data_IF_373066796667
#
_entry.id   IF_373066796667
#
_cell.length_a   1.000
_cell.length_b   1.000
_cell.length_c   1.000
_cell.angle_alpha   90.00
_cell.angle_beta   90.00
_cell.angle_gamma   90.00
#
_symmetry.space_group_name_H-M   'P 1'
#
loop_
_entity.id
_entity.type
_entity.pdbx_description
1 polymer ?
#
# COMPACT_ATOMS: atom_id res chain seq x y z
N UNK A 1 -9.14 -13.08 -2.50
CA UNK A 1 -9.88 -12.44 -1.69
C UNK A 1 -8.96 -11.37 -0.84
N UNK A 2 -9.01 -10.09 -1.25
CA UNK A 2 -9.27 -8.56 -0.61
C UNK A 2 -9.47 -8.34 0.76
N UNK A 3 -8.66 -7.46 1.35
CA UNK A 3 -9.23 -7.30 2.74
C UNK A 3 -8.93 -5.44 2.76
N UNK A 4 -9.43 -4.71 3.36
CA UNK A 4 -9.60 -3.24 4.04
C UNK A 4 -8.91 -2.78 4.66
N UNK A 5 -8.22 -3.44 5.78
CA UNK A 5 -7.32 -2.94 6.46
C UNK A 5 -5.60 -3.97 6.03
N UNK A 6 -4.53 -3.34 6.09
CA UNK A 6 -3.16 -4.01 6.23
C UNK A 6 -3.57 -4.79 7.64
N UNK A 7 -3.86 -4.74 8.84
CA UNK A 7 -3.64 -5.88 9.67
C UNK A 7 -4.48 -7.06 9.65
N UNK A 8 -5.10 -7.32 8.63
CA UNK A 8 -5.82 -8.17 8.21
C UNK A 8 -5.12 -9.33 7.33
N UNK A 9 -4.00 -9.10 6.84
CA UNK A 9 -2.68 -9.76 6.35
C UNK A 9 -1.24 -9.80 6.15
N UNK A 10 -0.93 -8.84 7.56
CA UNK A 10 0.40 -8.80 8.61
C UNK A 10 0.12 -8.27 9.78
N UNK A 11 1.14 -8.81 10.60
CA UNK A 11 1.52 -7.87 11.40
C UNK A 11 2.55 -6.78 11.40
N UNK A 12 1.70 -5.49 11.94
CA UNK A 12 2.32 -4.31 11.41
C UNK A 12 1.41 -3.52 12.61
N UNK A 13 2.11 -2.25 12.94
CA UNK A 13 1.81 -1.01 13.59
C UNK A 13 1.06 0.15 12.56
N UNK A 14 1.24 -0.36 11.33
CA UNK A 14 1.17 0.67 10.37
C UNK A 14 -0.79 0.70 10.37
N UNK A 15 -1.39 1.64 10.58
CA UNK A 15 -3.09 1.82 9.80
C UNK A 15 -3.20 2.64 8.78
N UNK A 16 -3.22 1.40 7.75
CA UNK A 16 -3.40 1.79 6.81
C UNK A 16 -4.87 0.86 6.08
N UNK A 17 -5.71 1.97 5.47
CA UNK A 17 -6.89 1.09 4.92
C UNK A 17 -7.47 1.31 3.38
N UNK A 18 -8.09 1.05 2.63
CA UNK A 18 -9.07 0.97 1.55
C UNK A 18 -9.59 2.61 1.36
N UNK A 19 -9.15 3.27 0.86
CA UNK A 19 -9.12 4.88 0.35
C UNK A 19 -7.99 5.76 1.06
N UNK A 20 -7.59 5.13 1.71
CA UNK A 20 -6.31 6.14 2.57
C UNK A 20 -5.40 6.91 1.03
N UNK A 21 -5.08 7.99 1.38
CA UNK A 21 -4.09 8.63 0.31
C UNK A 21 -2.37 8.49 0.66
N UNK A 22 -1.76 8.14 -0.09
CA UNK A 22 -0.53 7.53 0.11
C UNK A 22 0.64 8.01 -0.70
N UNK A 23 1.61 8.63 -0.06
CA UNK A 23 2.85 8.14 -1.20
C UNK A 23 3.77 7.38 -1.51
N UNK A 24 3.73 7.12 -2.56
CA UNK A 24 4.81 5.68 -2.63
C UNK A 24 5.88 6.26 -2.95
N UNK A 25 7.15 5.31 -2.32
CA UNK A 25 8.45 5.75 -2.73
C UNK A 25 8.74 4.23 -3.10
N UNK A 26 9.83 4.29 -4.37
CA UNK A 26 9.96 3.15 -4.51
C UNK A 26 11.44 3.01 -4.28
N UNK A 27 12.07 1.25 -4.57
CA UNK A 27 13.38 1.05 -3.66
C UNK A 27 14.90 2.21 -4.02
N UNK A 28 14.53 3.18 -5.29
CA UNK A 28 15.79 3.89 -5.66
C UNK A 28 15.48 5.31 -5.00
N UNK A 29 14.23 5.34 -3.95
CA UNK A 29 13.76 6.49 -3.47
C UNK A 29 12.89 7.99 -4.22
N UNK A 30 12.72 7.35 -5.72
CA UNK A 30 11.93 8.26 -6.47
C UNK A 30 10.84 8.03 -5.98
N UNK A 31 10.06 9.02 -5.90
CA UNK A 31 8.53 9.64 -5.29
C UNK A 31 7.73 10.03 -6.28
N UNK A 32 6.73 8.93 -5.94
CA UNK A 32 5.25 9.22 -6.93
C UNK A 32 3.73 9.22 -6.20
N UNK A 33 2.91 9.95 -6.83
CA UNK A 33 1.49 10.15 -6.22
C UNK A 33 1.32 11.43 -6.22
N UNK A 34 0.08 11.55 -5.41
CA UNK A 34 -0.49 10.69 -4.55
C UNK A 34 -1.83 9.74 -5.05
N UNK A 35 -1.66 8.67 -4.61
CA UNK A 35 -1.69 7.16 -4.80
C UNK A 35 -3.16 7.23 -3.93
N UNK A 36 -4.69 6.33 -4.33
CA UNK A 36 -5.38 5.89 -3.19
C UNK A 36 -4.87 4.31 -2.95
N UNK A 37 -5.00 3.86 -2.00
CA UNK A 37 -4.97 2.35 -1.49
C UNK A 37 -6.23 1.54 -1.58
N UNK A 38 -6.31 1.03 -2.69
CA UNK A 38 -7.36 0.57 -3.38
C UNK A 38 -7.78 -1.08 -2.42
N UNK A 39 -6.92 -1.88 -1.92
CA UNK A 39 -6.82 -3.17 -1.33
C UNK A 39 -5.48 -3.69 -0.69
N UNK A 40 -6.12 -4.55 0.22
CA UNK A 40 -4.97 -5.75 0.51
C UNK A 40 -4.89 -6.81 0.19
N UNK A 41 -3.68 -7.65 -0.12
CA UNK A 41 -3.77 -9.50 -0.35
C UNK A 41 -2.97 -10.13 0.60
N UNK A 42 -3.20 -10.78 0.52
CA UNK A 42 -1.89 -12.26 1.05
C UNK A 42 -0.68 -11.41 0.57
N UNK A 43 0.32 -11.13 2.14
CA UNK A 43 1.77 -11.30 1.61
C UNK A 43 2.45 -11.85 0.64
N UNK A 44 2.71 -11.35 -0.48
CA UNK A 44 3.91 -12.00 -1.38
C UNK A 44 5.75 -11.50 -1.25
N UNK A 45 6.26 -11.88 -0.58
CA UNK A 45 7.49 -11.39 -0.85
C UNK A 45 7.74 -10.19 0.06
N UNK A 46 6.57 -9.93 0.68
CA UNK A 46 5.98 -8.67 1.80
C UNK A 46 5.15 -7.91 0.98
N UNK A 47 5.13 -7.90 -0.52
CA UNK A 47 4.22 -7.21 -0.79
C UNK A 47 2.48 -7.16 -1.05
N UNK A 48 1.46 -6.76 -0.48
CA UNK A 48 0.87 -6.69 0.04
C UNK A 48 -0.56 -5.44 -0.48
N UNK A 49 -0.35 -4.64 -0.90
CA UNK A 49 -0.65 -3.25 -0.76
C UNK A 49 -1.05 -2.86 -2.52
N UNK A 50 -2.10 -2.85 -2.61
CA UNK A 50 -2.74 -2.65 -4.04
C UNK A 50 -3.04 -0.80 -4.35
N UNK A 51 -2.37 0.08 -4.88
CA UNK A 51 -2.67 1.16 -5.01
C UNK A 51 -3.15 1.63 -6.56
N UNK A 52 -3.47 2.90 -6.55
CA UNK A 52 -4.00 3.14 -8.27
C UNK A 52 -3.29 3.83 -9.11
N UNK A 53 -1.76 3.10 -8.85
CA UNK A 53 -0.77 3.43 -10.14
C UNK A 53 -1.06 2.75 -11.49
N UNK A 54 -0.04 3.33 -12.36
CA UNK A 54 -0.25 2.52 -13.81
C UNK A 54 0.53 1.00 -13.62
N UNK A 55 0.63 0.35 -12.25
CA UNK A 55 1.03 -0.94 -11.82
C UNK A 55 0.05 -1.70 -11.34
N UNK A 56 -1.38 -0.72 -10.88
CA UNK A 56 -2.11 -1.54 -9.77
C UNK A 56 -2.51 -3.13 -9.91
N UNK A 57 -1.76 -3.65 -11.01
CA UNK A 57 -1.76 -5.03 -10.67
C UNK A 57 -0.40 -5.83 -9.85
N UNK A 58 0.39 -4.94 -9.40
CA UNK A 58 1.56 -5.34 -8.74
C UNK A 58 1.65 -5.02 -7.68
N UNK A 59 1.46 -5.41 -6.37
CA UNK A 59 1.17 -4.91 -5.22
C UNK A 59 2.70 -4.34 -4.83
N UNK A 60 2.35 -3.63 -4.10
CA UNK A 60 3.81 -2.81 -3.14
C UNK A 60 3.77 -3.39 -1.57
N UNK A 61 5.05 -2.97 -0.96
CA UNK A 61 5.38 -3.04 0.49
C UNK A 61 4.69 -1.96 0.93
N UNK A 62 4.08 -2.15 2.08
CA UNK A 62 3.51 -1.36 3.26
C UNK A 62 4.46 -0.07 3.71
N UNK A 63 6.02 -0.58 3.91
CA UNK A 63 7.23 0.22 3.92
C UNK A 63 7.43 1.41 2.99
N UNK A 64 6.92 1.53 1.86
CA UNK A 64 6.89 2.05 0.53
C UNK A 64 6.20 3.30 0.25
N UNK A 65 5.21 3.31 1.39
CA UNK A 65 3.96 3.81 1.33
C UNK A 65 4.09 4.95 2.97
N UNK A 66 4.02 5.97 2.10
CA UNK A 66 3.64 7.02 3.37
C UNK A 66 2.16 7.71 3.38
N UNK A 67 1.83 7.71 4.55
CA UNK A 67 0.13 8.32 4.97
C UNK A 67 -0.18 9.52 4.64
N UNK A 68 -0.53 9.87 3.86
CA UNK A 68 -1.06 11.50 3.62
C UNK A 68 -2.05 11.81 5.14
N UNK A 69 -1.44 12.55 6.36
CA UNK A 69 -2.44 12.75 7.12
C UNK A 69 -3.22 14.16 6.01
N UNK A 70 -4.47 14.16 6.71
CA UNK A 70 -5.17 15.62 6.00
C UNK A 70 -5.13 16.52 7.15
#
# INVERSE_FOLDING_TARGET
MFYDRLSEVTYTDRDLSVGDRVIFTNDHGVVFGPHEVLAFGKPVNGRCVYIDSDAYWFADRPEQLTLIEE
#
